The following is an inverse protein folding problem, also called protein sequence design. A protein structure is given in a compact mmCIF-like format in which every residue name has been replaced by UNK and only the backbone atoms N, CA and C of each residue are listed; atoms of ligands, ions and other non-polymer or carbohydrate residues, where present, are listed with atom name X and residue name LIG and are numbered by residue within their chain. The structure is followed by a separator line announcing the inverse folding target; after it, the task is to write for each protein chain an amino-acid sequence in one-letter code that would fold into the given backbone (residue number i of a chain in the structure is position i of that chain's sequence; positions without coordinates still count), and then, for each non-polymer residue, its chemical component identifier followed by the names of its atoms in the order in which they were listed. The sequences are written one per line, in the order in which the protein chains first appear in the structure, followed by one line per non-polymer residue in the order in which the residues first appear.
data_IF_375467296970
#
_entry.id   IF_375467296970
#
_cell.length_a   1.000
_cell.length_b   1.000
_cell.length_c   1.000
_cell.angle_alpha   90.00
_cell.angle_beta   90.00
_cell.angle_gamma   90.00
#
_symmetry.space_group_name_H-M   'P 1'
#
loop_
_entity.id
_entity.type
_entity.pdbx_description
1 polymer ?
#
# COMPACT_ATOMS: atom_id res chain seq x y z
N UNK A 1 38.31 27.58 -2.35
CA UNK A 1 37.81 25.90 -3.03
C UNK A 1 36.61 25.78 -2.40
N UNK A 2 35.77 24.77 -3.25
CA UNK A 2 34.56 24.85 -3.11
C UNK A 2 33.82 23.59 -2.10
N UNK A 3 33.27 24.21 -1.22
CA UNK A 3 32.86 23.26 0.10
C UNK A 3 32.08 22.29 -0.22
N UNK A 4 32.54 21.21 0.60
CA UNK A 4 31.68 20.09 0.54
C UNK A 4 30.59 19.90 1.28
N UNK A 5 30.55 20.43 2.04
CA UNK A 5 29.02 20.42 3.03
C UNK A 5 27.98 19.77 2.31
N UNK A 6 27.79 19.51 1.37
CA UNK A 6 26.42 19.16 0.44
C UNK A 6 27.10 17.86 -0.25
N UNK A 7 27.82 17.92 -0.78
CA UNK A 7 28.34 16.46 -1.42
C UNK A 7 27.71 14.96 -0.97
N UNK A 8 28.51 14.97 0.33
CA UNK A 8 28.32 13.66 0.96
C UNK A 8 27.07 13.50 1.69
N UNK A 9 26.36 14.39 2.18
CA UNK A 9 24.96 14.25 2.32
C UNK A 9 23.73 13.97 1.10
N UNK A 10 24.12 15.03 -0.05
CA UNK A 10 23.75 14.79 -1.28
C UNK A 10 23.65 13.62 -1.71
N UNK A 11 24.34 13.10 -1.89
CA UNK A 11 24.82 11.85 -2.30
C UNK A 11 24.24 10.45 -1.84
N UNK A 12 24.54 10.50 -0.14
CA UNK A 12 23.70 9.97 0.10
C UNK A 12 22.18 9.81 0.14
N UNK A 13 21.20 10.88 0.04
CA UNK A 13 20.37 10.76 -0.06
C UNK A 13 19.61 10.47 -1.85
N UNK A 14 21.01 10.59 -2.56
CA UNK A 14 20.26 9.84 -3.99
C UNK A 14 20.75 8.59 -3.74
N UNK A 15 21.79 7.88 -3.31
CA UNK A 15 21.87 6.23 -2.55
C UNK A 15 20.79 5.61 -2.37
N UNK A 16 20.30 6.58 -1.05
CA UNK A 16 18.89 5.78 -0.50
C UNK A 16 17.46 5.98 -1.19
N UNK A 17 17.04 6.74 -2.21
CA UNK A 17 16.16 6.88 -3.38
C UNK A 17 16.44 5.70 -4.24
N UNK A 18 17.88 5.85 -4.83
CA UNK A 18 18.17 4.31 -5.81
C UNK A 18 17.65 2.74 -5.07
N UNK A 19 17.93 3.07 -3.86
CA UNK A 19 18.10 1.71 -3.78
C UNK A 19 16.64 1.75 -3.00
N UNK A 20 15.94 2.32 -2.83
CA UNK A 20 14.33 2.18 -2.72
C UNK A 20 13.89 2.06 -3.81
N UNK A 21 14.09 2.40 -5.25
CA UNK A 21 13.74 2.25 -6.54
C UNK A 21 14.37 0.99 -7.27
N UNK A 22 15.05 0.30 -6.53
CA UNK A 22 15.39 -0.80 -7.11
C UNK A 22 14.69 -1.97 -7.50
N UNK A 23 14.76 -2.01 -8.69
CA UNK A 23 13.99 -2.95 -9.06
C UNK A 23 12.84 -2.48 -9.87
N UNK A 24 12.81 -1.10 -10.22
CA UNK A 24 11.80 -0.63 -11.29
C UNK A 24 12.28 -0.64 -12.76
N UNK A 25 10.89 -0.62 -12.85
CA UNK A 25 10.65 -0.67 -14.74
C UNK A 25 12.00 0.51 -15.66
N UNK A 26 12.70 0.08 -16.59
CA UNK A 26 13.21 1.11 -17.16
C UNK A 26 14.42 1.96 -16.09
N UNK A 27 14.37 3.38 -16.55
CA UNK A 27 15.40 4.29 -16.26
C UNK A 27 14.96 4.47 -14.93
N UNK A 28 13.24 4.11 -14.66
CA UNK A 28 13.18 4.59 -13.20
C UNK A 28 14.00 3.95 -11.91
N UNK A 29 14.86 2.89 -11.85
CA UNK A 29 15.49 2.41 -11.28
C UNK A 29 16.98 2.69 -11.41
N UNK A 30 16.97 3.53 -12.20
CA UNK A 30 18.92 4.31 -12.09
C UNK A 30 19.04 6.05 -12.31
N UNK A 31 17.87 6.41 -13.42
CA UNK A 31 18.09 7.74 -13.19
C UNK A 31 17.04 8.46 -12.49
N UNK A 32 17.68 9.46 -11.54
CA UNK A 32 17.57 9.75 -10.06
C UNK A 32 16.29 10.69 -10.56
N UNK A 33 16.37 11.45 -11.47
CA UNK A 33 14.81 12.14 -12.05
C UNK A 33 13.94 11.40 -11.72
N UNK A 34 14.04 10.06 -12.57
CA UNK A 34 12.71 9.39 -12.65
C UNK A 34 12.57 8.51 -11.10
N UNK A 35 13.69 8.26 -10.95
CA UNK A 35 13.67 7.83 -9.33
C UNK A 35 12.86 8.01 -8.39
N UNK A 36 13.18 9.45 -7.90
CA UNK A 36 12.09 10.67 -7.14
C UNK A 36 11.09 10.64 -7.21
N UNK A 37 10.24 10.75 -8.31
CA UNK A 37 9.01 10.54 -8.86
C UNK A 37 8.27 8.95 -8.68
N UNK A 38 9.08 8.55 -8.73
CA UNK A 38 8.47 7.05 -8.84
C UNK A 38 8.10 6.35 -7.65
N UNK A 39 9.62 6.95 -6.63
CA UNK A 39 9.32 6.63 -5.14
C UNK A 39 8.35 6.90 -4.40
N UNK A 40 8.24 8.30 -4.77
CA UNK A 40 6.95 8.99 -4.27
C UNK A 40 6.05 8.75 -4.59
N UNK A 41 5.58 8.45 -5.54
CA UNK A 41 4.41 7.24 -5.96
C UNK A 41 3.94 6.34 -5.28
N UNK A 42 4.97 5.86 -5.68
CA UNK A 42 5.18 4.34 -4.80
C UNK A 42 4.42 4.44 -3.45
N UNK A 43 5.29 5.51 -2.80
CA UNK A 43 5.02 5.69 -1.66
C UNK A 43 3.75 6.19 -1.39
N UNK A 44 2.96 6.53 -2.44
CA UNK A 44 1.46 7.72 -1.95
C UNK A 44 0.58 6.62 -1.98
N UNK A 45 0.96 5.43 -3.46
CA UNK A 45 0.25 4.22 -3.46
C UNK A 45 -0.09 2.91 -2.63
N UNK A 46 1.41 3.13 -1.71
CA UNK A 46 1.64 2.11 -0.64
C UNK A 46 0.70 2.86 0.50
N UNK A 47 0.39 3.81 0.80
CA UNK A 47 -0.58 4.77 1.61
C UNK A 47 -2.22 4.27 2.00
N UNK A 48 -2.15 4.70 0.59
CA UNK A 48 -3.69 4.45 0.19
C UNK A 48 -4.35 2.88 -0.02
N UNK A 49 -2.77 2.19 -0.86
CA UNK A 49 -3.45 0.55 -0.33
C UNK A 49 -3.15 0.00 0.94
N UNK A 50 -2.44 0.36 2.04
CA UNK A 50 -2.57 0.10 3.28
C UNK A 50 -3.69 0.25 3.91
N UNK A 51 -4.76 1.05 3.43
CA UNK A 51 -5.98 2.01 4.19
C UNK A 51 -7.12 0.73 3.12
N UNK A 52 -7.00 0.60 2.03
CA UNK A 52 -8.05 -0.29 1.20
C UNK A 52 -8.08 -1.62 1.44
N UNK A 53 -7.13 -1.99 1.42
CA UNK A 53 -6.83 -3.24 2.56
C UNK A 53 -7.36 -3.66 3.35
N UNK A 54 -7.93 -2.66 4.38
CA UNK A 54 -8.56 -2.83 5.47
C UNK A 54 -10.10 -3.00 5.11
N UNK A 55 -10.45 -2.39 4.02
CA UNK A 55 -12.09 -2.66 3.32
C UNK A 55 -11.45 -3.91 2.60
N UNK A 56 -10.77 -3.92 1.40
CA UNK A 56 -10.61 -5.12 0.99
C UNK A 56 -11.12 -6.64 1.93
N UNK A 57 -10.28 -6.73 3.19
CA UNK A 57 -10.11 -7.94 4.02
C UNK A 57 -11.69 -7.69 4.39
N UNK A 58 -12.39 -6.60 4.81
CA UNK A 58 -13.47 -6.72 5.32
C UNK A 58 -14.70 -7.40 4.30
N UNK A 59 -14.13 -6.89 2.71
CA UNK A 59 -15.23 -7.57 2.27
C UNK A 59 -15.44 -8.74 2.18
N UNK A 60 -13.98 -9.55 1.65
CA UNK A 60 -13.59 -10.69 1.92
C UNK A 60 -14.17 -11.32 3.16
N UNK A 61 -14.20 -11.15 4.61
CA UNK A 61 -15.13 -11.92 5.42
C UNK A 61 -16.09 -11.61 5.29
N UNK A 62 -17.26 -10.52 4.94
CA UNK A 62 -18.67 -10.64 5.07
C UNK A 62 -18.76 -11.78 3.77
N UNK A 63 -18.29 -11.72 2.68
CA UNK A 63 -18.48 -12.69 1.78
C UNK A 63 -18.23 -14.35 2.60
N UNK A 64 -17.02 -14.85 2.90
CA UNK A 64 -17.18 -15.81 3.53
C UNK A 64 -18.10 -16.33 4.93
N UNK A 65 -18.53 -14.71 5.16
CA UNK A 65 -19.27 -15.09 6.57
C UNK A 65 -21.24 -15.57 5.26
N UNK A 66 -21.42 -14.64 4.64
CA UNK A 66 -22.26 -14.98 4.17
C UNK A 66 -22.65 -16.23 3.33
N UNK A 67 -21.30 -16.76 2.74
CA UNK A 67 -21.42 -17.77 2.28
C UNK A 67 -22.20 -19.46 3.97
N UNK A 68 -20.97 -18.93 4.94
CA UNK A 68 -21.52 -19.80 6.30
C UNK A 68 -22.93 -19.81 6.38
N UNK A 69 -23.43 -18.79 6.73
CA UNK A 69 -24.83 -18.38 7.08
C UNK A 69 -25.85 -18.96 6.63
N UNK A 70 -25.48 -18.73 4.82
CA UNK A 70 -26.67 -19.08 3.78
C UNK A 70 -26.85 -20.81 3.81
N UNK A 71 -26.17 -21.65 4.50
CA UNK A 71 -26.10 -23.16 4.74
C UNK A 71 -27.21 -23.11 6.04
N UNK A 72 -27.47 -22.07 6.94
CA UNK A 72 -28.27 -22.20 7.78
C UNK A 72 -29.63 -21.97 7.12
N UNK A 73 -29.59 -21.17 5.86
CA UNK A 73 -31.33 -20.72 5.13
C UNK A 73 -31.36 -19.41 6.07
N UNK A 74 -30.03 -18.92 6.14
CA UNK A 74 -30.35 -17.12 6.30
C UNK A 74 -29.59 -16.02 5.41
N UNK A 75 -29.95 -15.09 5.19
CA UNK A 75 -28.69 -14.10 4.91
C UNK A 75 -27.95 -13.46 5.56
N UNK A 76 -27.19 -12.56 5.61
CA UNK A 76 -25.81 -11.68 6.09
C UNK A 76 -26.65 -10.98 6.60
N UNK A 77 -27.68 -10.69 5.95
CA UNK A 77 -28.21 -9.34 6.70
C UNK A 77 -28.73 -9.78 7.96
N UNK A 78 -29.96 -10.89 7.66
CA UNK A 78 -30.75 -11.35 8.96
C UNK A 78 -30.04 -11.82 9.68
N UNK A 79 -28.56 -12.22 9.52
CA UNK A 79 -27.62 -13.03 10.87
C UNK A 79 -26.95 -11.71 11.33
N UNK A 80 -26.95 -10.11 10.87
CA UNK A 80 -26.34 -8.99 11.65
C UNK A 80 -27.64 -8.77 12.22
N UNK A 81 -28.25 -8.53 11.73
CA UNK A 81 -29.72 -8.14 12.46
C UNK A 81 -29.66 -8.83 13.67
N UNK A 82 -29.90 -10.33 14.29
CA UNK A 82 -29.81 -10.85 15.12
C UNK A 82 -28.82 -10.91 16.08
N UNK A 83 -27.53 -10.60 15.64
CA UNK A 83 -26.41 -10.21 16.43
C UNK A 83 -26.71 -9.29 16.99
N UNK A 84 -27.09 -8.41 16.04
CA UNK A 84 -27.12 -7.18 17.41
C UNK A 84 -28.57 -6.83 17.85
N UNK A 85 -29.20 -7.79 17.72
CA UNK A 85 -30.71 -7.84 19.01
C UNK A 85 -29.70 -8.71 20.24
N UNK A 86 -29.19 -9.51 20.12
CA UNK A 86 -28.17 -10.42 20.69
C UNK A 86 -27.21 -9.51 21.56
#
# INVERSE_FOLDING_TARGET
MPRAKSRVPSRERRKNILKAAKGYYGRRKSNIRLAIDAVAHAGQYAYAHRRDKKGDFRTLWITRLNAAVREFGISYSQFIHLLNKA
#
